data_IF_891586857913
#
_entry.id   IF_891586857913
#
_cell.length_a   1.000
_cell.length_b   1.000
_cell.length_c   1.000
_cell.angle_alpha   90.00
_cell.angle_beta   90.00
_cell.angle_gamma   90.00
#
_symmetry.space_group_name_H-M   'P 1'
#
loop_
_entity.id
_entity.type
_entity.pdbx_description
1 polymer ?
#
# COMPACT_ATOMS: atom_id res chain seq x y z
N UNK A 1 12.24 15.15 6.54
CA UNK A 1 11.37 14.24 8.04
C UNK A 1 11.08 12.57 7.66
N UNK A 2 12.21 12.40 8.76
CA UNK A 2 12.47 10.70 8.83
C UNK A 2 10.99 9.94 8.49
N UNK A 3 11.24 9.04 8.05
CA UNK A 3 9.65 7.44 8.28
C UNK A 3 10.19 6.68 9.25
N UNK A 4 11.29 6.50 9.73
CA UNK A 4 11.47 6.04 10.90
C UNK A 4 10.64 6.06 12.47
N UNK A 5 10.25 4.84 12.47
CA UNK A 5 9.32 4.71 13.81
C UNK A 5 7.50 4.89 13.57
N UNK A 6 7.58 5.03 12.18
CA UNK A 6 6.06 5.55 11.62
C UNK A 6 5.79 4.21 11.91
N UNK A 7 4.03 3.79 12.07
CA UNK A 7 3.47 2.37 11.80
C UNK A 7 2.43 2.75 11.61
N UNK A 8 1.74 3.81 11.25
CA UNK A 8 0.28 4.18 10.47
C UNK A 8 0.86 4.82 9.36
N UNK A 9 -0.15 4.48 8.03
CA UNK A 9 0.00 5.03 6.82
C UNK A 9 -0.43 6.56 7.04
N UNK A 10 -1.08 7.36 8.04
CA UNK A 10 -1.98 8.76 8.50
C UNK A 10 -0.61 9.21 8.94
N UNK A 11 0.40 8.52 9.48
CA UNK A 11 1.66 9.37 10.29
C UNK A 11 2.60 9.72 9.32
N UNK A 12 2.69 9.37 8.12
CA UNK A 12 3.61 9.13 7.15
C UNK A 12 3.94 10.80 6.69
N UNK A 13 4.56 11.11 6.46
CA UNK A 13 5.22 12.71 6.19
C UNK A 13 3.92 12.69 4.48
N UNK A 14 3.71 14.25 4.58
CA UNK A 14 3.26 14.65 3.49
C UNK A 14 3.99 14.25 2.11
N UNK A 15 4.82 14.32 1.89
CA UNK A 15 5.83 13.81 0.79
C UNK A 15 6.25 12.36 0.78
N UNK A 16 6.22 11.42 1.58
CA UNK A 16 6.09 10.30 1.39
C UNK A 16 4.95 9.80 1.07
N UNK A 17 3.35 10.37 1.47
CA UNK A 17 2.47 9.65 0.89
C UNK A 17 2.41 10.27 -0.36
N UNK A 18 2.65 11.45 -1.31
CA UNK A 18 2.57 11.91 -2.50
C UNK A 18 3.64 10.44 -3.24
N UNK A 19 4.97 10.63 -2.78
CA UNK A 19 5.80 9.30 -3.53
C UNK A 19 4.61 8.04 -3.27
N UNK A 20 4.26 7.36 -2.69
CA UNK A 20 3.65 6.16 -2.97
C UNK A 20 2.60 6.56 -3.85
N UNK A 21 1.97 7.38 -3.55
CA UNK A 21 0.77 7.36 -5.07
C UNK A 21 1.42 7.51 -6.26
N UNK A 22 2.67 8.37 -6.86
CA UNK A 22 3.16 8.18 -7.90
C UNK A 22 3.64 7.07 -8.12
N UNK A 23 4.49 6.40 -7.47
CA UNK A 23 4.73 4.66 -7.85
C UNK A 23 3.03 4.20 -8.32
N UNK A 24 2.02 3.94 -7.62
CA UNK A 24 1.19 2.97 -7.55
C UNK A 24 0.52 3.72 -9.02
N UNK A 25 0.56 5.31 -9.33
CA UNK A 25 0.04 5.58 -10.71
C UNK A 25 0.92 5.06 -11.75
N UNK A 26 2.48 4.82 -11.64
CA UNK A 26 3.43 4.42 -12.85
C UNK A 26 3.55 2.96 -12.66
N UNK A 27 2.99 2.38 -11.82
CA UNK A 27 3.07 0.79 -11.76
C UNK A 27 1.89 0.12 -12.16
N UNK A 28 0.41 1.14 -12.13
CA UNK A 28 -0.78 0.72 -12.23
C UNK A 28 -0.77 -0.10 -11.66
N UNK A 29 -0.56 -0.30 -10.40
CA UNK A 29 -0.93 -1.42 -9.21
C UNK A 29 -0.83 -1.31 -8.00
N UNK A 30 -1.74 -1.16 -6.96
CA UNK A 30 -1.89 -0.92 -5.47
C UNK A 30 -0.88 -1.01 -4.65
N UNK A 31 -0.18 -0.07 -3.60
CA UNK A 31 0.53 -0.61 -2.81
C UNK A 31 -0.18 -1.46 -1.40
N UNK A 32 0.24 -2.79 -1.16
CA UNK A 32 -0.22 -3.52 -0.65
C UNK A 32 -0.01 -2.89 1.09
N UNK A 33 1.05 -3.71 1.09
CA UNK A 33 2.19 -3.07 2.48
C UNK A 33 3.64 -2.13 2.26
N UNK A 34 4.00 -1.41 3.23
CA UNK A 34 4.82 -0.66 3.27
C UNK A 34 6.19 -1.10 4.42
N UNK A 35 7.17 -1.46 4.19
CA UNK A 35 8.19 -1.90 5.01
C UNK A 35 8.77 -0.70 5.55
N UNK A 36 8.93 -0.30 6.91
CA UNK A 36 9.48 1.14 7.53
C UNK A 36 10.69 1.07 8.47
N UNK A 37 11.03 -0.14 8.81
CA UNK A 37 12.36 -0.79 9.22
C UNK A 37 12.57 -2.60 9.24
N UNK A 38 13.67 -2.96 9.30
CA UNK A 38 14.45 -4.38 9.09
C UNK A 38 13.18 -4.90 10.59
N UNK A 39 13.32 -4.69 11.24
CA UNK A 39 12.47 -5.08 12.55
C UNK A 39 11.16 -6.13 12.28
N UNK A 40 10.92 -6.98 12.78
CA UNK A 40 9.69 -7.39 12.33
C UNK A 40 8.54 -6.85 13.09
N UNK A 41 7.50 -6.63 12.46
CA UNK A 41 6.06 -6.34 13.03
C UNK A 41 5.99 -4.41 12.81
N UNK A 42 7.31 -4.38 11.66
CA UNK A 42 7.74 -2.95 11.74
C UNK A 42 6.83 -2.66 10.32
N UNK A 43 5.46 -2.81 9.89
CA UNK A 43 4.79 -2.57 8.21
C UNK A 43 3.52 -2.10 8.53
N UNK A 44 3.77 -1.41 8.02
CA UNK A 44 2.49 -0.97 7.45
C UNK A 44 1.72 -1.57 6.15
N UNK A 45 0.23 -2.15 6.57
CA UNK A 45 -0.55 -2.62 6.18
C UNK A 45 -1.99 -2.03 5.62
N UNK A 46 -1.76 -1.63 4.39
CA UNK A 46 -2.50 -0.70 3.11
C UNK A 46 -4.05 -1.45 3.25
N UNK A 47 -3.64 -2.88 2.76
CA UNK A 47 -4.56 -3.52 2.05
C UNK A 47 -4.50 -4.71 2.81
N UNK A 48 -5.55 -5.29 3.09
CA UNK A 48 -5.99 -6.61 3.93
C UNK A 48 -5.43 -7.28 2.22
N UNK A 49 -4.33 -8.08 2.60
CA UNK A 49 -3.41 -9.07 1.83
C UNK A 49 -4.32 -10.58 1.86
N UNK A 50 -4.78 -11.15 3.10
CA UNK A 50 -5.58 -12.48 3.19
C UNK A 50 -6.86 -12.17 2.69
N UNK A 51 -7.35 -11.32 2.75
CA UNK A 51 -9.04 -10.77 1.95
C UNK A 51 -8.46 -10.79 0.77
N UNK A 52 -8.76 -11.97 -0.41
CA UNK A 52 -8.52 -11.52 -1.22
C UNK A 52 -10.34 -11.66 -1.45
N UNK A 53 -11.00 -10.16 -2.60
CA UNK A 53 -11.87 -10.25 -3.03
C UNK A 53 -12.54 -10.90 -3.99
N UNK A 54 -13.87 -11.34 -4.37
CA UNK A 54 -13.88 -12.63 -5.44
C UNK A 54 -13.67 -11.54 -6.67
N UNK A 55 -13.47 -10.98 -6.83
CA UNK A 55 -13.50 -9.75 -8.20
C UNK A 55 -12.92 -8.43 -7.25
N UNK A 56 -11.30 -8.57 -8.35
CA UNK A 56 -10.69 -7.12 -8.79
C UNK A 56 -11.74 -5.84 -8.85
N UNK A 57 -11.63 -5.07 -8.07
CA UNK A 57 -12.94 -3.81 -8.89
C UNK A 57 -11.86 -3.01 -10.20
N UNK A 58 -11.05 -3.28 -10.07
CA UNK A 58 -10.00 -2.73 -11.20
C UNK A 58 -10.74 -3.50 -12.88
N UNK A 59 -11.08 -4.37 -12.55
CA UNK A 59 -11.51 -5.06 -14.60
C UNK A 59 -12.88 -5.56 -14.31
N UNK A 60 -13.91 -5.22 -14.90
CA UNK A 60 -15.49 -5.31 -15.08
C UNK A 60 -15.57 -6.92 -15.06
N UNK A 61 -16.51 -7.11 -14.17
CA UNK A 61 -17.13 -8.24 -13.75
C UNK A 61 -17.05 -9.33 -14.68
N UNK A 62 -17.14 -9.36 -15.70
CA UNK A 62 -17.21 -9.92 -16.64
C UNK A 62 -16.01 -10.34 -17.24
N UNK A 63 -14.59 -10.42 -16.74
CA UNK A 63 -13.64 -10.72 -16.98
C UNK A 63 -13.16 -11.57 -15.98
N UNK A 64 -13.32 -12.55 -16.18
CA UNK A 64 -13.25 -13.90 -15.60
C UNK A 64 -12.09 -14.09 -15.72
N UNK A 65 -11.70 -15.02 -14.65
CA UNK A 65 -9.71 -15.02 -14.15
C UNK A 65 -9.45 -16.48 -15.39
#
# INVERSE_FOLDING_TARGET
>A
TSTTGIYNYDELPPAAKAYLKRLEELLETPIAMISVSPQRGKTIQVMDILNTPEYDTRYPRNAMR
#
